data_IF_540810641259
#
_entry.id   IF_540810641259
#
_cell.length_a   1.000
_cell.length_b   1.000
_cell.length_c   1.000
_cell.angle_alpha   90.00
_cell.angle_beta   90.00
_cell.angle_gamma   90.00
#
_symmetry.space_group_name_H-M   'P 1'
#
loop_
_entity.id
_entity.type
_entity.pdbx_description
1 polymer ?
#
# COMPACT_ATOMS: atom_id res chain seq x y z
N UNK A 1 12.11 10.98 -11.81
CA UNK A 1 13.33 10.66 -11.67
C UNK A 1 13.41 9.70 -12.23
N UNK A 2 12.84 8.65 -12.10
CA UNK A 2 13.42 7.52 -12.04
C UNK A 2 13.36 6.77 -14.00
N UNK A 3 11.85 7.46 -14.01
CA UNK A 3 11.50 7.39 -15.64
C UNK A 3 11.88 8.01 -16.56
N UNK A 4 12.64 9.58 -16.38
CA UNK A 4 13.25 10.56 -16.90
C UNK A 4 14.61 10.09 -16.90
N UNK A 5 15.50 9.09 -16.55
CA UNK A 5 16.50 9.00 -16.45
C UNK A 5 16.92 8.02 -18.10
N UNK A 6 15.90 6.91 -17.91
CA UNK A 6 15.97 5.81 -18.69
C UNK A 6 15.30 5.45 -20.31
N UNK A 7 14.22 7.02 -20.15
CA UNK A 7 13.54 7.03 -21.55
C UNK A 7 13.70 8.53 -21.77
N UNK A 8 15.05 9.21 -22.79
CA UNK A 8 15.05 11.06 -23.05
C UNK A 8 14.31 11.11 -23.80
N UNK A 9 13.44 11.13 -24.76
CA UNK A 9 12.76 11.90 -25.43
C UNK A 9 11.41 11.23 -25.35
N UNK A 10 11.09 10.08 -24.81
CA UNK A 10 9.43 9.38 -24.44
C UNK A 10 9.31 10.26 -23.32
N UNK A 11 9.84 10.11 -22.06
CA UNK A 11 10.20 10.78 -20.86
C UNK A 11 9.58 12.03 -21.21
N UNK A 12 9.87 13.20 -21.79
CA UNK A 12 9.47 14.21 -22.18
C UNK A 12 7.58 14.29 -22.38
N UNK A 13 7.38 13.67 -23.16
CA UNK A 13 6.02 13.40 -23.63
C UNK A 13 5.44 12.95 -22.04
N UNK A 14 5.74 11.82 -21.83
CA UNK A 14 5.84 11.13 -20.49
C UNK A 14 4.98 12.35 -19.06
N UNK A 15 6.03 13.46 -18.77
CA UNK A 15 6.35 14.01 -17.79
C UNK A 15 4.89 14.62 -18.17
N UNK A 16 4.86 15.10 -19.48
CA UNK A 16 3.66 16.07 -20.10
C UNK A 16 2.24 15.68 -19.43
N UNK A 17 2.25 14.66 -19.87
CA UNK A 17 0.98 13.83 -19.51
C UNK A 17 0.36 13.35 -18.02
N UNK A 18 1.20 13.19 -17.52
CA UNK A 18 1.52 13.25 -16.02
C UNK A 18 1.03 14.20 -15.09
N UNK A 19 1.62 15.67 -15.92
CA UNK A 19 0.83 16.81 -15.57
C UNK A 19 -0.23 17.59 -16.14
N UNK A 20 -0.90 16.50 -17.14
CA UNK A 20 -2.08 16.87 -17.64
C UNK A 20 -3.34 16.32 -16.75
N UNK A 21 -4.56 17.58 -16.17
CA UNK A 21 -5.47 17.07 -15.79
C UNK A 21 -6.37 16.40 -15.87
N UNK A 22 -6.49 15.23 -15.33
CA UNK A 22 -7.52 14.55 -15.20
C UNK A 22 -8.32 14.29 -16.36
N UNK A 23 -8.17 13.12 -17.25
CA UNK A 23 -8.57 12.48 -18.38
C UNK A 23 -10.08 11.71 -18.41
N UNK A 24 -9.71 10.67 -19.26
CA UNK A 24 -10.81 9.38 -19.20
C UNK A 24 -12.30 9.99 -19.60
N UNK A 25 -13.21 9.46 -19.11
CA UNK A 25 -14.66 9.63 -19.81
C UNK A 25 -15.61 10.13 -19.04
N UNK A 26 -14.72 10.43 -17.53
CA UNK A 26 -15.97 10.41 -16.59
C UNK A 26 -14.76 11.68 -15.96
N UNK A 27 -13.58 12.56 -16.04
CA UNK A 27 -12.88 13.21 -15.92
C UNK A 27 -12.50 13.03 -14.34
N UNK A 28 -12.15 12.01 -14.00
CA UNK A 28 -11.41 11.68 -13.04
C UNK A 28 -10.62 11.96 -12.53
N UNK A 29 -10.41 12.31 -11.65
CA UNK A 29 -8.33 12.68 -11.00
C UNK A 29 -7.77 11.77 -11.11
N UNK A 30 -6.61 12.37 -12.18
CA UNK A 30 -4.97 10.99 -12.22
C UNK A 30 -5.70 10.15 -13.05
N UNK A 31 -6.43 9.93 -13.97
CA UNK A 31 -6.81 9.07 -14.76
C UNK A 31 -6.54 9.64 -16.47
N UNK A 32 -6.09 9.00 -16.89
CA UNK A 32 -4.92 9.55 -17.86
C UNK A 32 -4.99 8.49 -19.04
N UNK A 33 -5.42 8.99 -20.35
CA UNK A 33 -5.33 7.90 -21.50
C UNK A 33 -3.85 7.71 -21.96
N UNK A 34 -2.98 6.44 -21.40
CA UNK A 34 -1.55 7.15 -21.67
C UNK A 34 -1.16 6.60 -23.40
N UNK A 35 -0.80 7.47 -24.40
CA UNK A 35 -0.61 7.42 -25.53
C UNK A 35 0.46 6.55 -25.88
N UNK A 36 1.28 6.18 -24.78
CA UNK A 36 2.39 5.39 -24.96
C UNK A 36 2.26 3.88 -25.48
N UNK A 37 2.79 3.24 -26.63
CA UNK A 37 2.46 1.43 -27.25
C UNK A 37 2.79 1.23 -25.91
N UNK A 38 2.22 -0.28 -25.52
CA UNK A 38 2.42 -1.24 -24.51
C UNK A 38 3.57 -1.62 -24.73
N UNK A 39 4.44 -1.49 -25.96
CA UNK A 39 5.83 -2.15 -25.91
C UNK A 39 6.97 -1.24 -25.11
N UNK A 40 6.73 -0.17 -25.14
CA UNK A 40 7.30 0.81 -24.39
C UNK A 40 6.64 1.09 -22.77
N UNK A 41 5.94 0.54 -22.06
CA UNK A 41 5.04 0.48 -20.95
C UNK A 41 5.78 0.03 -19.78
N UNK A 42 6.07 0.92 -18.49
CA UNK A 42 6.91 0.66 -17.72
C UNK A 42 6.94 -0.94 -17.25
N UNK A 43 5.81 -1.51 -17.06
CA UNK A 43 5.44 -2.98 -16.73
C UNK A 43 5.73 -3.52 -17.76
N UNK A 44 5.79 -3.71 -18.66
CA UNK A 44 6.06 -4.47 -19.93
C UNK A 44 7.69 -4.29 -19.95
N UNK A 45 8.55 -3.15 -19.76
CA UNK A 45 9.77 -3.05 -19.86
C UNK A 45 10.63 -3.87 -18.68
N UNK A 46 9.66 -3.80 -17.57
CA UNK A 46 10.45 -4.34 -16.56
C UNK A 46 10.93 -5.85 -16.52
N UNK A 47 9.49 -6.20 -17.46
CA UNK A 47 9.51 -7.73 -17.18
C UNK A 47 10.70 -8.14 -18.35
N UNK A 48 10.48 -7.56 -19.19
CA UNK A 48 11.72 -7.49 -20.51
C UNK A 48 13.54 -7.71 -19.66
N UNK A 49 13.68 -6.53 -18.81
CA UNK A 49 14.74 -6.20 -18.22
C UNK A 49 15.18 -7.02 -17.05
N UNK A 50 14.24 -7.95 -16.51
CA UNK A 50 14.18 -9.01 -16.14
C UNK A 50 14.51 -10.47 -16.82
N UNK A 51 13.54 -10.33 -18.08
CA UNK A 51 14.01 -11.76 -18.57
C UNK A 51 15.22 -11.59 -19.13
N UNK A 52 16.24 -10.49 -19.21
CA UNK A 52 17.26 -9.90 -20.10
C UNK A 52 18.44 -10.49 -19.25
N UNK A 53 18.31 -10.01 -17.80
CA UNK A 53 18.94 -10.15 -17.18
C UNK A 53 19.29 -11.80 -16.70
N UNK A 54 18.13 -12.91 -16.69
CA UNK A 54 17.74 -14.35 -15.98
C UNK A 54 18.42 -15.27 -17.40
N UNK A 55 18.73 -14.74 -19.02
CA UNK A 55 19.30 -14.56 -19.90
C UNK A 55 20.95 -14.56 -19.80
N UNK A 56 21.15 -13.25 -19.14
CA UNK A 56 22.24 -13.13 -18.86
C UNK A 56 23.55 -14.59 -17.95
N UNK A 57 22.28 -15.08 -17.26
CA UNK A 57 23.22 -16.20 -16.08
C UNK A 57 23.12 -17.38 -16.67
N UNK A 58 24.44 -17.75 -16.26
CA UNK A 58 24.93 -19.27 -16.17
C UNK A 58 23.63 -20.14 -15.97
N UNK A 59 24.05 -21.33 -15.98
CA UNK A 59 22.65 -22.25 -15.19
C UNK A 59 23.53 -22.75 -13.86
N UNK A 60 24.49 -22.42 -13.37
CA UNK A 60 24.68 -22.94 -11.87
C UNK A 60 25.05 -22.01 -11.30
N UNK A 61 24.72 -20.40 -12.09
CA UNK A 61 24.18 -19.19 -11.18
C UNK A 61 23.46 -18.86 -9.84
N UNK A 62 23.29 -19.04 -8.62
CA UNK A 62 23.10 -18.44 -7.56
C UNK A 62 22.48 -16.58 -8.01
N UNK A 63 21.09 -16.54 -7.67
CA UNK A 63 20.72 -15.38 -8.36
C UNK A 63 19.53 -15.15 -7.45
N UNK A 64 19.25 -13.48 -7.12
CA UNK A 64 18.39 -13.30 -6.51
C UNK A 64 17.75 -11.70 -7.36
N UNK A 65 16.28 -12.39 -7.47
CA UNK A 65 15.47 -10.75 -8.23
C UNK A 65 14.79 -10.22 -7.11
N UNK A 66 14.55 -8.60 -7.13
CA UNK A 66 13.73 -8.16 -6.94
C UNK A 66 12.82 -7.42 -7.89
N UNK A 67 12.03 -8.19 -8.51
CA UNK A 67 11.17 -7.37 -10.06
C UNK A 67 10.12 -6.49 -9.26
N UNK A 68 10.18 -5.12 -9.16
CA UNK A 68 9.17 -3.87 -8.75
C UNK A 68 8.42 -3.59 -9.78
N UNK A 69 7.29 -3.55 -9.80
CA UNK A 69 5.99 -2.92 -10.47
C UNK A 69 5.86 -1.17 -9.31
N UNK A 70 5.85 -0.16 -10.57
CA UNK A 70 5.27 1.03 -9.63
C UNK A 70 3.79 1.15 -9.94
N UNK A 71 2.96 0.07 -10.93
CA UNK A 71 1.76 0.23 -10.42
C UNK A 71 1.64 -0.94 -9.61
N UNK A 72 -0.25 -0.69 -9.31
CA UNK A 72 -0.84 0.27 -9.96
C UNK A 72 -1.03 1.54 -9.03
N UNK A 73 0.29 2.01 -8.44
CA UNK A 73 -0.20 3.10 -8.30
C UNK A 73 -0.80 4.51 -8.94
N UNK A 74 -1.53 5.48 -8.54
CA UNK A 74 -1.63 6.41 -9.44
C UNK A 74 -0.19 7.28 -10.24
N UNK A 75 -0.60 7.92 -11.23
CA UNK A 75 -1.64 8.00 -11.99
C UNK A 75 -2.06 6.83 -12.36
N UNK A 76 -3.56 6.64 -12.47
CA UNK A 76 -4.22 5.35 -13.37
C UNK A 76 -4.00 5.60 -14.98
N UNK A 77 -2.91 5.00 -15.44
CA UNK A 77 -2.97 5.48 -17.00
C UNK A 77 -2.64 4.12 -17.73
N UNK A 78 -2.80 3.82 -17.53
CA UNK A 78 -2.28 2.08 -18.18
C UNK A 78 -2.50 2.74 -20.23
N UNK A 79 -1.82 2.07 -20.77
CA UNK A 79 -2.06 2.20 -22.16
C UNK A 79 -3.05 2.19 -22.85
N UNK A 80 -3.27 3.70 -23.67
CA UNK A 80 -4.49 3.89 -24.21
C UNK A 80 -5.02 2.21 -24.99
N UNK A 81 -4.14 1.87 -26.21
CA UNK A 81 -4.99 0.26 -26.06
C UNK A 81 -5.25 -0.60 -25.19
N UNK A 82 -5.14 -0.63 -24.22
CA UNK A 82 -5.24 -1.79 -23.13
C UNK A 82 -6.53 -0.97 -22.04
N UNK A 83 -6.69 0.21 -22.06
CA UNK A 83 -7.48 0.60 -21.50
C UNK A 83 -9.23 0.56 -21.64
N UNK A 84 -9.76 -0.03 -22.92
CA UNK A 84 -11.05 -0.63 -22.99
C UNK A 84 -11.21 -2.17 -22.28
N UNK A 85 -10.10 -3.23 -21.95
CA UNK A 85 -9.84 -4.02 -21.83
C UNK A 85 -11.43 -3.90 -20.54
N UNK A 86 -11.55 -3.27 -19.67
CA UNK A 86 -12.58 -3.71 -18.57
C UNK A 86 -13.35 -2.23 -18.75
N UNK A 87 -14.81 -2.36 -19.04
CA UNK A 87 -15.53 -1.43 -19.21
C UNK A 87 -16.36 -0.71 -17.72
N UNK A 88 -15.85 0.11 -17.03
CA UNK A 88 -16.20 1.01 -16.05
C UNK A 88 -17.63 0.73 -16.02
N UNK A 89 -18.82 1.09 -16.70
CA UNK A 89 -20.12 1.12 -16.68
C UNK A 89 -20.52 -0.30 -16.08
N UNK A 90 -19.99 -1.37 -16.18
CA UNK A 90 -19.98 -2.67 -15.90
C UNK A 90 -19.55 -3.23 -14.40
N UNK A 91 -19.30 -2.36 -13.80
CA UNK A 91 -18.10 -2.57 -12.57
C UNK A 91 -19.16 -1.90 -11.47
N UNK A 92 -19.09 -2.70 -10.24
CA UNK A 92 -20.13 -1.73 -8.56
C UNK A 92 -19.13 -1.15 -8.45
N UNK A 93 -19.63 -0.55 -7.36
CA UNK A 93 -18.97 0.43 -6.44
C UNK A 93 -17.89 -0.35 -5.45
N UNK A 94 -16.55 -0.73 -4.86
CA UNK A 94 -15.81 -1.14 -3.75
C UNK A 94 -16.72 -1.85 -2.52
N UNK A 95 -16.78 -2.98 -2.08
CA UNK A 95 -17.64 -3.33 -0.94
C UNK A 95 -17.17 -1.95 -0.03
N UNK A 96 -16.34 -1.78 0.28
CA UNK A 96 -15.99 -0.67 1.63
C UNK A 96 -16.20 0.30 1.41
N UNK A 97 -17.26 0.76 0.21
CA UNK A 97 -17.59 2.71 -0.51
C UNK A 97 -19.10 2.21 0.23
N UNK A 98 -19.42 3.26 1.01
CA UNK A 98 -20.88 3.22 1.98
C UNK A 98 -21.95 3.65 1.02
N UNK A 99 -21.88 4.32 -0.52
CA UNK A 99 -22.59 4.40 -1.21
C UNK A 99 -23.37 5.80 -1.27
N UNK A 100 -23.61 6.47 -0.36
CA UNK A 100 -24.02 7.81 -0.06
C UNK A 100 -23.40 8.98 0.61
N UNK A 101 -23.59 9.79 0.24
CA UNK A 101 -22.81 11.07 1.05
C UNK A 101 -23.02 10.90 2.28
N UNK A 102 -23.97 11.09 2.67
CA UNK A 102 -25.03 11.02 4.10
C UNK A 102 -24.15 10.01 5.22
N UNK A 103 -24.03 8.37 4.50
CA UNK A 103 -23.57 7.77 5.23
C UNK A 103 -22.15 7.96 5.16
N UNK A 104 -21.03 8.08 4.61
CA UNK A 104 -19.80 8.60 4.84
C UNK A 104 -19.35 9.25 5.58
N UNK A 105 -20.37 10.94 5.37
CA UNK A 105 -20.11 11.86 6.64
C UNK A 105 -19.98 10.91 7.87
N UNK A 106 -21.37 10.37 8.62
CA UNK A 106 -21.17 9.16 9.96
C UNK A 106 -20.49 8.86 9.33
N UNK A 107 -19.65 7.94 8.65
CA UNK A 107 -18.75 6.54 9.63
C UNK A 107 -17.59 7.34 9.82
N UNK A 108 -17.15 8.69 8.89
CA UNK A 108 -16.06 9.39 9.34
C UNK A 108 -16.49 10.11 10.41
N UNK A 109 -17.23 10.44 10.63
CA UNK A 109 -17.24 11.70 12.18
C UNK A 109 -17.52 10.80 13.22
N UNK A 110 -17.31 9.19 13.13
CA UNK A 110 -16.76 8.35 13.96
C UNK A 110 -15.42 7.73 14.58
N UNK A 111 -14.92 8.48 13.42
CA UNK A 111 -13.45 7.97 13.31
C UNK A 111 -12.52 9.05 13.85
N UNK A 112 -11.26 9.35 13.62
CA UNK A 112 -10.06 10.31 14.24
C UNK A 112 -10.54 11.25 13.41
N UNK A 113 -10.45 12.63 13.64
CA UNK A 113 -10.67 13.85 13.09
C UNK A 113 -10.51 13.87 11.06
N UNK A 114 -8.87 13.10 11.23
CA UNK A 114 -8.10 13.49 9.80
C UNK A 114 -9.12 12.67 8.63
N UNK A 115 -9.68 11.79 8.96
CA UNK A 115 -10.82 10.87 8.75
C UNK A 115 -11.87 12.40 7.52
N UNK A 116 -12.81 12.55 7.90
CA UNK A 116 -13.60 13.55 7.97
C UNK A 116 -12.68 14.81 6.97
N UNK A 117 -12.10 15.51 7.67
CA UNK A 117 -11.25 16.26 7.18
C UNK A 117 -10.41 16.53 5.66
N UNK A 118 -10.11 14.92 5.59
CA UNK A 118 -9.56 14.48 4.60
C UNK A 118 -10.84 14.34 3.32
N UNK A 119 -11.81 13.93 3.93
CA UNK A 119 -12.93 13.75 2.92
C UNK A 119 -13.39 14.77 2.39
N UNK A 120 -13.55 15.97 3.06
CA UNK A 120 -14.07 17.24 3.25
C UNK A 120 -12.98 17.92 2.24
N UNK A 121 -11.50 17.34 2.16
CA UNK A 121 -10.60 18.07 1.63
C UNK A 121 -9.98 19.15 2.41
N UNK A 122 -10.29 19.30 4.02
CA UNK A 122 -10.00 20.20 5.05
C UNK A 122 -8.70 19.76 5.48
N UNK A 123 -8.31 18.54 4.96
CA UNK A 123 -7.22 17.99 5.57
C UNK A 123 -6.14 17.42 4.11
N UNK A 124 -4.83 17.57 4.05
CA UNK A 124 -4.34 16.54 2.52
C UNK A 124 -3.53 15.41 2.86
N UNK A 125 -3.93 14.70 2.59
CA UNK A 125 -2.89 13.39 2.40
C UNK A 125 -1.57 14.15 1.53
N UNK A 126 -0.49 13.54 1.88
CA UNK A 126 -0.02 14.09 0.89
C UNK A 126 0.39 12.63 -0.31
N UNK A 127 0.29 11.72 -0.57
CA UNK A 127 -0.15 10.87 -1.81
C UNK A 127 -0.91 11.49 -2.89
N UNK A 128 -1.91 12.32 -1.75
CA UNK A 128 -3.00 13.01 -2.53
C UNK A 128 -2.04 14.14 -3.62
N UNK A 129 -0.88 13.72 -4.44
CA UNK A 129 -0.13 14.62 -5.33
C UNK A 129 -0.78 15.80 -5.84
N UNK A 130 -2.33 15.74 -6.51
CA UNK A 130 -3.45 16.23 -7.06
C UNK A 130 -3.72 17.17 -6.32
N UNK A 131 -3.71 18.85 -6.63
CA UNK A 131 -4.00 19.90 -5.83
C UNK A 131 -5.71 19.99 -6.13
N UNK A 132 -6.16 19.37 -7.15
CA UNK A 132 -7.67 19.37 -7.69
C UNK A 132 -8.63 17.96 -6.83
N UNK A 133 -7.75 17.29 -6.08
CA UNK A 133 -8.41 16.26 -5.59
C UNK A 133 -9.50 16.96 -4.28
N UNK A 134 -10.97 16.14 -4.27
CA UNK A 134 -11.69 16.30 -2.86
C UNK A 134 -12.36 15.33 -3.15
N UNK A 135 -12.31 14.32 -2.01
CA UNK A 135 -12.92 12.96 -2.31
C UNK A 135 -14.40 13.28 -2.37
N UNK A 136 -15.00 13.82 -1.35
CA UNK A 136 -16.38 14.11 -1.13
C UNK A 136 -17.19 15.28 -2.77
N UNK A 137 -16.03 15.36 -3.55
CA UNK A 137 -16.63 15.75 -5.13
C UNK A 137 -16.52 14.88 -6.08
N UNK A 138 -16.12 13.33 -6.06
CA UNK A 138 -16.09 12.66 -6.58
C UNK A 138 -17.61 12.13 -7.13
N UNK A 139 -17.84 11.80 -8.16
CA UNK A 139 -18.86 10.78 -9.06
C UNK A 139 -18.60 9.10 -8.62
N UNK A 140 -19.99 8.97 -8.33
CA UNK A 140 -19.56 7.43 -8.40
C UNK A 140 -19.22 6.70 -9.68
N UNK A 141 -19.42 7.31 -11.11
CA UNK A 141 -18.78 6.86 -11.95
C UNK A 141 -17.11 7.32 -12.24
N UNK A 142 -16.75 7.93 -11.55
CA UNK A 142 -14.85 8.43 -11.36
C UNK A 142 -14.14 7.57 -10.48
N UNK A 143 -14.90 6.89 -9.27
CA UNK A 143 -14.54 5.77 -8.94
C UNK A 143 -13.98 4.32 -9.57
N UNK A 144 -15.76 4.51 -10.37
CA UNK A 144 -15.50 3.08 -11.23
C UNK A 144 -14.56 3.04 -12.20
N UNK A 145 -14.19 4.11 -12.64
CA UNK A 145 -13.46 4.66 -13.83
C UNK A 145 -12.13 3.90 -13.42
N UNK A 146 -11.65 4.61 -12.04
CA UNK A 146 -10.63 4.58 -11.07
C UNK A 146 -10.15 3.06 -11.32
N UNK A 147 -11.18 2.39 -10.71
CA UNK A 147 -11.04 0.99 -10.06
C UNK A 147 -11.00 0.20 -11.43
N UNK A 148 -11.62 0.53 -12.76
CA UNK A 148 -11.62 -0.50 -14.08
C UNK A 148 -9.99 0.15 -14.70
N UNK A 149 -9.50 0.98 -14.84
CA UNK A 149 -8.23 1.20 -15.10
C UNK A 149 -7.20 0.60 -14.05
N UNK A 150 -7.28 0.44 -12.51
CA UNK A 150 -6.41 -0.18 -11.91
C UNK A 150 -6.61 -1.95 -12.10
N UNK A 151 -7.94 -2.06 -12.56
CA UNK A 151 -7.77 -3.48 -12.54
C UNK A 151 -6.75 -3.83 -13.83
N UNK A 152 -6.88 -2.98 -15.07
CA UNK A 152 -6.50 -2.99 -16.32
C UNK A 152 -4.53 -3.44 -15.96
N UNK A 153 -3.99 -2.52 -14.93
CA UNK A 153 -2.73 -2.50 -14.84
C UNK A 153 -2.69 -3.69 -13.68
N UNK A 154 -3.53 -4.19 -13.29
CA UNK A 154 -3.26 -4.98 -12.68
C UNK A 154 -2.99 -6.44 -13.54
N UNK A 155 -4.05 -6.48 -14.55
CA UNK A 155 -3.76 -7.45 -15.42
C UNK A 155 -2.60 -7.47 -16.58
N UNK A 156 -2.03 -6.34 -16.49
CA UNK A 156 -0.60 -6.34 -17.22
C UNK A 156 0.28 -6.76 -16.39
N UNK A 157 0.17 -6.43 -15.16
CA UNK A 157 1.58 -6.95 -14.21
C UNK A 157 1.39 -8.85 -13.82
N UNK A 158 0.08 -8.93 -14.16
CA UNK A 158 -0.10 -10.52 -14.24
C UNK A 158 0.55 -11.30 -15.48
N UNK A 159 0.11 -11.11 -16.59
CA UNK A 159 0.67 -11.46 -17.67
C UNK A 159 2.16 -10.64 -17.80
N UNK A 160 2.94 -9.54 -17.15
CA UNK A 160 4.58 -9.22 -17.41
C UNK A 160 4.62 -10.70 -16.19
N UNK A 161 4.27 -10.82 -14.92
CA UNK A 161 5.06 -11.89 -14.37
C UNK A 161 4.50 -13.23 -14.69
N UNK A 162 3.87 -13.40 -15.84
CA UNK A 162 3.67 -15.28 -16.30
C UNK A 162 4.76 -14.64 -17.80
N UNK A 163 5.23 -13.58 -18.15
CA UNK A 163 6.44 -13.99 -18.94
C UNK A 163 7.52 -14.09 -17.93
N UNK A 164 7.81 -13.41 -17.24
CA UNK A 164 9.00 -13.90 -16.24
C UNK A 164 9.31 -15.55 -15.67
N UNK A 165 7.85 -15.96 -15.41
CA UNK A 165 7.61 -17.14 -14.69
C UNK A 165 8.31 -18.04 -15.81
N UNK A 166 7.50 -17.85 -17.66
CA UNK A 166 7.69 -18.90 -18.28
C UNK A 166 9.05 -18.65 -18.76
N UNK A 167 9.84 -17.95 -18.51
CA UNK A 167 11.48 -17.51 -18.51
C UNK A 167 12.15 -18.47 -17.64
N UNK A 168 11.69 -18.53 -16.12
CA UNK A 168 12.44 -19.29 -15.26
C UNK A 168 11.86 -20.98 -15.83
N UNK A 169 10.90 -21.31 -15.69
CA UNK A 169 10.72 -22.47 -16.74
C UNK A 169 11.54 -23.30 -18.28
N UNK A 170 11.40 -21.98 -19.05
CA UNK A 170 12.37 -22.61 -19.81
C UNK A 170 14.05 -22.71 -19.79
N UNK A 171 14.44 -21.61 -18.54
CA UNK A 171 15.58 -21.96 -17.91
C UNK A 171 15.69 -23.52 -17.49
N UNK A 172 14.95 -23.89 -16.78
CA UNK A 172 14.59 -25.12 -16.15
C UNK A 172 15.04 -25.18 -14.78
N UNK A 173 14.92 -23.93 -14.19
CA UNK A 173 15.04 -23.65 -12.49
C UNK A 173 13.40 -23.47 -11.56
N UNK A 174 12.75 -24.05 -12.76
CA UNK A 174 11.29 -23.88 -12.02
C UNK A 174 11.41 -24.64 -10.06
N UNK A 175 12.57 -26.00 -10.25
CA UNK A 175 12.47 -26.58 -9.35
C UNK A 175 13.09 -26.07 -8.26
N UNK A 176 14.07 -25.48 -8.36
CA UNK A 176 14.86 -24.75 -7.96
C UNK A 176 14.49 -22.98 -7.16
N UNK A 177 13.84 -22.53 -7.94
CA UNK A 177 13.17 -21.12 -7.69
C UNK A 177 12.17 -21.09 -6.87
N UNK A 178 12.24 -20.15 -5.62
CA UNK A 178 11.44 -19.93 -4.82
C UNK A 178 10.82 -18.45 -5.31
N UNK A 179 9.42 -18.09 -5.34
CA UNK A 179 9.38 -17.15 -5.78
C UNK A 179 8.14 -16.42 -4.89
N UNK A 180 8.11 -15.53 -4.21
CA UNK A 180 7.10 -14.47 -3.74
C UNK A 180 6.26 -13.09 -4.60
N UNK A 181 5.41 -13.30 -4.33
CA UNK A 181 4.43 -11.87 -4.50
C UNK A 181 3.95 -11.21 -3.37
N UNK A 182 3.82 -9.75 -3.71
CA UNK A 182 3.38 -9.40 -2.47
C UNK A 182 3.12 -7.73 -3.04
N UNK A 183 2.78 -7.06 -2.07
CA UNK A 183 2.72 -5.15 -2.28
C UNK A 183 3.39 -4.71 -0.94
N UNK A 184 3.71 -3.64 -1.26
CA UNK A 184 4.50 -2.49 -0.21
C UNK A 184 2.87 -2.43 0.73
N UNK A 185 2.00 -1.79 0.65
CA UNK A 185 0.48 -1.34 0.96
C UNK A 185 -1.24 -1.69 -0.14
N UNK A 186 -2.17 -2.09 0.48
CA UNK A 186 -3.04 -1.81 -0.12
C UNK A 186 -3.41 -0.25 -0.67
N UNK A 187 -4.44 0.15 -1.13
CA UNK A 187 -5.18 1.32 -1.72
C UNK A 187 -7.04 1.44 -1.34
N UNK A 188 -6.99 2.83 -0.19
CA UNK A 188 -8.60 3.04 -0.87
C UNK A 188 -9.64 2.42 -1.96
N UNK A 189 -8.82 3.01 -2.79
CA UNK A 189 -9.91 2.84 -4.43
C UNK A 189 -11.35 2.85 -4.07
N UNK A 190 -11.70 4.21 -3.17
CA UNK A 190 -13.48 4.27 -2.88
C UNK A 190 -13.70 3.27 -1.57
N UNK A 191 -13.11 2.81 -1.00
CA UNK A 191 -13.13 2.47 0.71
C UNK A 191 -13.69 3.72 1.54
N UNK A 192 -14.29 3.79 2.51
CA UNK A 192 -14.98 5.09 2.99
C UNK A 192 -15.28 6.10 2.24
N UNK A 193 -15.31 5.86 0.78
CA UNK A 193 -15.69 6.99 -0.15
C UNK A 193 -14.24 7.80 -0.53
N UNK A 194 -13.38 7.27 0.17
CA UNK A 194 -11.90 7.89 0.10
C UNK A 194 -11.17 7.57 -1.30
N UNK A 195 -9.85 7.75 -1.34
CA UNK A 195 -8.94 7.26 -2.39
C UNK A 195 -7.60 7.28 -1.70
N UNK A 196 -6.50 6.50 -2.49
CA UNK A 196 -5.21 7.12 -1.90
C UNK A 196 -5.15 6.17 -0.60
N UNK A 197 -3.84 6.10 -0.38
CA UNK A 197 -3.31 5.38 1.54
C UNK A 197 -3.01 7.02 1.92
N UNK A 198 -2.70 6.35 3.51
CA UNK A 198 -1.99 7.41 4.37
C UNK A 198 -2.07 7.02 5.92
N UNK A 199 -2.55 7.92 6.97
CA UNK A 199 -2.33 7.91 8.24
C UNK A 199 -3.86 6.53 8.22
N UNK A 200 -3.92 5.64 7.78
CA UNK A 200 -4.81 4.51 7.93
C UNK A 200 -4.86 2.92 7.87
N UNK A 201 -4.74 2.51 9.33
CA UNK A 201 -4.66 1.48 9.57
C UNK A 201 -5.95 0.37 9.27
N UNK A 202 -6.27 0.26 8.48
CA UNK A 202 -7.51 -0.51 8.38
C UNK A 202 -7.43 -1.63 6.73
N UNK A 203 -8.13 -2.59 7.12
CA UNK A 203 -7.63 -3.73 6.72
C UNK A 203 -7.20 -3.19 4.98
N UNK A 204 -8.29 -2.53 4.28
CA UNK A 204 -8.12 -2.17 3.00
C UNK A 204 -6.39 -1.44 2.76
N UNK A 205 -5.98 -1.17 3.30
CA UNK A 205 -4.32 -0.63 3.29
C UNK A 205 -3.01 -1.37 4.11
N UNK A 206 -3.74 -2.16 5.26
CA UNK A 206 -2.77 -3.20 5.69
C UNK A 206 -2.55 -4.88 5.87
N UNK A 207 -4.10 -5.09 4.93
CA UNK A 207 -3.78 -6.63 4.86
C UNK A 207 -3.83 -6.81 3.32
N UNK A 208 -2.07 -7.04 3.19
CA UNK A 208 -1.84 -6.69 1.41
C UNK A 208 -1.56 -8.82 1.16
N UNK A 209 -1.69 -8.95 -0.22
CA UNK A 209 -1.65 -10.30 -0.57
C UNK A 209 -0.09 -10.81 -0.46
N UNK A 210 0.16 -11.89 0.41
CA UNK A 210 1.46 -12.89 0.48
C UNK A 210 1.20 -14.17 -0.08
N UNK A 211 2.47 -13.99 -1.45
CA UNK A 211 1.81 -15.85 -2.07
C UNK A 211 3.41 -15.89 -1.94
N UNK A 212 3.86 -17.13 -1.50
CA UNK A 212 4.96 -17.61 -1.58
C UNK A 212 4.85 -19.40 -2.36
N UNK A 213 5.28 -19.19 -2.92
CA UNK A 213 5.91 -20.78 -4.14
C UNK A 213 6.93 -21.18 -3.97
N UNK A 214 7.16 -21.64 -2.50
CA UNK A 214 8.68 -22.71 -2.23
C UNK A 214 8.95 -23.63 -3.51
N UNK A 215 10.46 -23.63 -3.92
CA UNK A 215 11.24 -24.56 -4.92
C UNK A 215 10.30 -25.52 -4.14
N UNK A 216 10.37 -26.71 -5.23
CA UNK A 216 10.08 -28.13 -5.46
C UNK A 216 11.05 -28.70 -4.07
N UNK A 217 11.93 -28.53 -4.45
CA UNK A 217 13.05 -28.94 -3.23
C UNK A 217 13.48 -28.51 -1.99
N UNK A 218 12.22 -27.40 -1.53
CA UNK A 218 12.21 -27.51 -0.21
C UNK A 218 11.31 -28.33 0.47
N UNK A 219 10.57 -29.02 -0.39
CA UNK A 219 9.51 -29.81 -0.04
C UNK A 219 8.37 -29.50 1.43
N UNK A 220 8.33 -28.02 0.91
CA UNK A 220 6.95 -27.49 0.96
C UNK A 220 5.80 -28.00 1.25
N UNK A 221 4.47 -28.45 2.09
CA UNK A 221 3.50 -29.20 1.73
C UNK A 221 2.56 -27.50 1.24
N UNK A 222 1.88 -27.35 0.26
CA UNK A 222 1.04 -26.66 0.04
C UNK A 222 0.11 -26.16 1.26
N UNK A 223 -0.37 -25.28 1.79
CA UNK A 223 -0.99 -24.69 2.97
C UNK A 223 -1.50 -22.84 2.87
N UNK A 224 -2.59 -23.04 3.20
CA UNK A 224 -3.07 -21.68 3.73
C UNK A 224 -2.56 -21.45 5.25
N UNK A 225 -2.28 -20.58 5.28
CA UNK A 225 -1.48 -19.97 6.99
C UNK A 225 -2.44 -18.98 7.23
N UNK A 226 -3.13 -19.14 8.45
CA UNK A 226 -3.90 -18.51 8.94
C UNK A 226 -3.07 -17.65 9.96
N UNK A 227 -2.12 -17.59 10.51
CA UNK A 227 -1.38 -16.94 11.55
C UNK A 227 -0.64 -15.69 10.87
N UNK A 228 -0.87 -14.62 11.75
CA UNK A 228 -0.72 -13.07 11.08
C UNK A 228 0.83 -13.16 10.87
N UNK A 229 0.92 -12.26 9.82
CA UNK A 229 2.70 -12.45 9.10
C UNK A 229 2.78 -10.75 8.94
N UNK A 230 4.43 -10.34 8.35
CA UNK A 230 4.30 -9.33 8.03
C UNK A 230 5.59 -8.55 7.46
N UNK A 231 5.25 -7.64 6.61
CA UNK A 231 6.52 -7.55 5.74
C UNK A 231 8.14 -7.79 6.33
N UNK A 232 8.08 -7.66 7.59
CA UNK A 232 8.76 -8.06 8.59
C UNK A 232 9.49 -9.14 8.46
N UNK A 233 8.68 -9.97 7.96
CA UNK A 233 9.55 -11.54 7.91
C UNK A 233 9.76 -12.21 6.72
N UNK A 234 9.48 -10.90 5.59
CA UNK A 234 10.57 -11.62 4.47
C UNK A 234 11.79 -11.98 4.07
N UNK A 235 13.05 -10.86 4.65
CA UNK A 235 13.90 -10.83 4.73
C UNK A 235 14.40 -12.26 5.74
N UNK A 236 13.74 -12.34 6.80
CA UNK A 236 14.32 -13.40 7.82
C UNK A 236 14.46 -14.91 6.85
N UNK A 237 12.87 -15.17 5.96
CA UNK A 237 12.16 -16.08 5.11
C UNK A 237 13.83 -15.88 4.11
N UNK A 238 14.14 -15.15 3.37
CA UNK A 238 15.24 -15.03 2.12
C UNK A 238 16.45 -15.48 3.06
N UNK A 239 16.44 -15.24 3.87
CA UNK A 239 17.88 -15.54 4.61
C UNK A 239 17.90 -17.08 5.29
N UNK A 240 17.12 -17.62 5.61
CA UNK A 240 16.52 -18.96 5.73
C UNK A 240 16.65 -19.67 4.20
N UNK A 241 16.28 -19.33 3.88
CA UNK A 241 16.19 -19.94 2.15
C UNK A 241 17.47 -19.85 1.42
N UNK A 242 18.17 -18.99 1.42
CA UNK A 242 19.71 -19.24 1.14
C UNK A 242 20.97 -19.54 1.97
N UNK A 243 20.50 -20.30 3.10
CA UNK A 243 21.21 -20.53 4.07
C UNK A 243 22.38 -19.70 4.98
N UNK A 244 21.93 -18.38 5.16
CA UNK A 244 22.65 -17.61 5.98
C UNK A 244 22.09 -16.68 6.94
N UNK A 245 22.78 -16.12 7.50
CA UNK A 245 22.48 -15.98 9.10
C UNK A 245 21.46 -14.68 9.55
N UNK A 246 20.25 -14.62 9.79
CA UNK A 246 19.39 -13.52 9.79
C UNK A 246 20.06 -12.99 10.82
N UNK A 247 20.52 -11.53 9.95
CA UNK A 247 21.13 -10.13 10.68
C UNK A 247 20.57 -9.85 12.10
N UNK A 248 21.12 -9.86 13.08
CA UNK A 248 20.78 -9.29 14.42
C UNK A 248 20.03 -8.38 14.54
N UNK A 249 19.55 -7.16 13.95
CA UNK A 249 18.32 -6.04 13.87
C UNK A 249 17.22 -6.39 12.98
N UNK A 250 17.19 -7.46 12.16
CA UNK A 250 16.13 -7.85 11.35
C UNK A 250 15.21 -8.42 12.86
N UNK A 251 13.73 -7.88 13.06
CA UNK A 251 12.78 -8.10 13.88
C UNK A 251 11.98 -9.38 13.83
N UNK A 252 11.43 -9.54 12.68
CA UNK A 252 10.93 -10.47 11.87
C UNK A 252 11.73 -12.19 12.31
N UNK A 253 10.42 -13.03 11.79
CA UNK A 253 10.93 -14.63 11.63
C UNK A 253 10.57 -15.22 10.55
N UNK A 254 11.18 -16.10 9.86
CA UNK A 254 10.68 -16.99 8.51
C UNK A 254 8.98 -16.96 8.78
N UNK A 255 8.88 -16.98 7.62
CA UNK A 255 7.18 -17.29 7.31
C UNK A 255 7.05 -18.49 7.43
N UNK A 256 6.12 -18.39 8.15
CA UNK A 256 5.56 -20.32 8.76
C UNK A 256 5.00 -20.70 7.13
N UNK A 257 5.06 -22.04 7.51
CA UNK A 257 4.87 -23.04 6.24
C UNK A 257 3.47 -23.80 6.90
N UNK A 258 3.04 -23.90 8.19
CA UNK A 258 2.03 -24.45 8.30
C UNK A 258 1.26 -23.32 9.73
N UNK A 259 0.22 -23.65 10.25
CA UNK A 259 -0.38 -23.40 11.45
C UNK A 259 -0.23 -23.89 12.51
N UNK A 260 -0.05 -23.00 13.72
CA UNK A 260 0.37 -23.68 15.01
C UNK A 260 1.99 -23.17 15.60
N UNK A 261 2.70 -22.37 15.06
CA UNK A 261 3.38 -21.95 15.08
C UNK A 261 3.82 -20.73 16.04
N UNK A 262 2.56 -20.27 16.76
CA UNK A 262 2.55 -19.53 18.02
C UNK A 262 2.39 -18.12 17.43
N UNK A 263 2.13 -17.64 16.05
CA UNK A 263 2.01 -16.23 16.03
C UNK A 263 0.84 -15.61 16.27
N UNK A 264 0.77 -14.90 17.16
CA UNK A 264 -0.67 -14.48 17.70
C UNK A 264 -0.83 -13.29 17.02
N UNK A 265 -0.26 -12.12 16.72
CA UNK A 265 0.08 -10.46 16.37
C UNK A 265 0.56 -10.32 15.57
N UNK A 266 -0.23 -9.00 14.66
CA UNK A 266 0.44 -8.43 13.48
C UNK A 266 0.54 -6.94 13.82
N UNK A 267 2.15 -6.28 14.05
CA UNK A 267 1.73 -4.78 14.69
C UNK A 267 2.36 -4.17 13.37
N UNK A 268 1.85 -2.66 13.23
CA UNK A 268 1.96 -1.94 11.76
C UNK A 268 2.51 -0.33 13.24
N UNK A 269 3.62 0.43 12.14
CA UNK A 269 3.53 1.82 13.19
C UNK A 269 3.59 3.09 11.56
N UNK A 270 2.81 3.93 11.89
CA UNK A 270 3.24 4.84 11.08
C UNK A 270 3.66 5.87 11.76
N UNK A 271 4.61 6.51 11.40
CA UNK A 271 5.21 8.03 12.07
C UNK A 271 5.34 8.85 10.34
N UNK A 272 4.39 10.08 10.90
CA UNK A 272 4.37 11.49 9.75
C UNK A 272 5.30 11.78 10.01
N UNK A 273 6.08 11.57 8.43
CA UNK A 273 7.36 12.57 8.11
C UNK A 273 6.95 14.09 7.40
N UNK A 274 5.75 13.99 7.35
CA UNK A 274 5.14 15.60 6.88
C UNK A 274 5.34 16.32 8.50
N UNK A 275 5.97 17.59 8.29
CA UNK A 275 6.38 18.07 9.03
C UNK A 275 4.75 18.76 9.90
N UNK A 276 3.43 18.90 9.83
CA UNK A 276 2.88 20.30 10.16
C UNK A 276 1.91 18.86 10.86
N UNK A 277 1.64 17.29 11.17
CA UNK A 277 0.72 16.59 11.48
C UNK A 277 1.26 16.03 12.78
N UNK A 278 2.40 15.58 12.33
CA UNK A 278 2.84 15.17 13.75
C UNK A 278 2.42 13.92 14.09
N UNK A 279 1.51 12.91 13.53
CA UNK A 279 0.81 11.85 13.72
C UNK A 279 1.73 10.54 13.93
N UNK A 280 1.33 9.71 15.43
CA UNK A 280 1.89 8.68 15.52
C UNK A 280 0.80 7.43 15.49
N UNK A 281 0.74 6.51 14.87
CA UNK A 281 -0.05 5.58 14.94
C UNK A 281 0.71 4.20 15.16
N UNK A 282 -0.68 3.92 16.15
CA UNK A 282 0.63 2.06 16.47
C UNK A 282 -0.55 1.53 16.07
N UNK A 283 -0.15 0.31 15.76
CA UNK A 283 -1.98 -0.53 15.68
C UNK A 283 -1.41 -2.20 15.67
N UNK A 284 -1.84 -2.98 16.48
CA UNK A 284 -2.08 -4.54 16.74
C UNK A 284 -3.32 -4.89 15.93
N UNK A 285 -3.19 -5.93 15.28
CA UNK A 285 -4.07 -7.12 14.54
C UNK A 285 -3.83 -8.29 15.70
N UNK A 286 -4.63 -8.77 16.22
CA UNK A 286 -4.43 -10.19 17.02
C UNK A 286 -6.17 -10.60 17.37
N UNK A 287 -6.23 -11.84 16.95
CA UNK A 287 -7.41 -12.67 16.90
C UNK A 287 -9.37 -12.21 16.37
N UNK A 288 -9.07 -11.24 15.02
CA UNK A 288 -9.82 -10.39 14.93
C UNK A 288 -9.91 -9.32 14.93
N UNK A 289 -9.08 -9.24 16.21
CA UNK A 289 -9.35 -7.69 16.22
C UNK A 289 -8.65 -6.42 15.81
N UNK A 290 -8.44 -5.67 15.00
CA UNK A 290 -7.30 -4.44 14.88
C UNK A 290 -8.23 -3.37 15.86
N UNK A 291 -6.27 -2.86 16.66
CA UNK A 291 -6.90 -1.73 17.71
C UNK A 291 -5.49 -0.65 16.95
N UNK A 292 -5.94 0.41 16.89
CA UNK A 292 -5.11 1.64 16.19
C UNK A 292 -4.98 2.64 17.29
N UNK A 293 -4.04 3.30 17.95
CA UNK A 293 -3.79 4.15 19.17
C UNK A 293 -3.05 5.42 18.15
N UNK A 294 -3.73 6.63 18.59
CA UNK A 294 -3.24 8.11 17.84
C UNK A 294 -2.68 8.49 19.20
N UNK A 295 -0.85 7.92 19.25
CA UNK A 295 0.27 8.69 20.13
C UNK A 295 0.15 10.29 20.25
N UNK A 296 0.29 10.78 21.47
CA UNK A 296 0.05 12.47 21.65
C UNK A 296 1.49 12.68 20.08
N UNK A 297 0.65 13.84 19.46
CA UNK A 297 1.36 14.01 18.64
C UNK A 297 2.49 14.79 19.25
N UNK A 298 3.86 15.10 17.88
CA UNK A 298 4.89 15.59 18.64
C UNK A 298 5.48 16.67 17.35
N UNK A 299 6.05 17.38 17.47
CA UNK A 299 6.43 18.92 16.86
C UNK A 299 7.55 18.51 16.33
N UNK A 300 8.46 17.65 16.19
CA UNK A 300 9.32 17.54 15.71
C UNK A 300 9.49 16.95 14.33
N UNK A 301 10.22 18.57 13.97
CA UNK A 301 10.16 19.40 12.20
C UNK A 301 11.16 18.45 11.65
N UNK A 302 11.41 17.88 11.05
CA UNK A 302 11.84 18.24 9.76
C UNK A 302 11.08 19.25 9.00
N UNK A 303 11.69 20.35 8.59
CA UNK A 303 10.76 21.63 8.51
C UNK A 303 11.02 21.18 6.49
N UNK A 304 9.26 20.35 6.01
CA UNK A 304 9.15 20.60 4.50
C UNK A 304 8.84 21.78 3.55
N UNK A 305 9.74 22.13 2.93
CA UNK A 305 9.63 23.37 2.38
C UNK A 305 8.65 23.05 1.51
N UNK A 306 8.22 22.20 0.80
CA UNK A 306 7.22 21.86 0.07
C UNK A 306 5.97 22.05 0.12
N UNK A 307 5.73 21.51 1.44
CA UNK A 307 4.00 21.93 1.81
C UNK A 307 3.86 23.03 2.34
N UNK A 308 4.98 24.08 2.78
CA UNK A 308 4.74 25.16 2.99
C UNK A 308 4.44 25.94 1.96
N UNK A 309 5.53 25.77 1.10
CA UNK A 309 5.01 26.50 -0.65
C UNK A 309 4.00 25.92 -1.12
N UNK A 310 3.38 25.06 -0.76
CA UNK A 310 2.00 24.35 -1.61
C UNK A 310 0.82 24.90 -0.59
N UNK A 311 1.18 25.05 0.60
CA UNK A 311 0.30 26.31 1.50
C UNK A 311 -0.28 27.49 0.98
N UNK A 312 1.00 28.06 0.93
CA UNK A 312 1.07 29.79 0.90
C UNK A 312 0.52 29.59 -0.78
N UNK A 313 0.93 29.09 -1.59
CA UNK A 313 0.22 28.80 -3.22
C UNK A 313 -1.36 28.92 -3.67
N UNK A 314 -1.66 27.91 -2.48
CA UNK A 314 -3.06 27.27 -2.67
C UNK A 314 -4.25 28.28 -1.48
N UNK A 315 -3.55 29.07 -0.86
CA UNK A 315 -4.33 30.11 0.34
C UNK A 315 -5.28 29.55 1.13
N UNK A 316 -5.39 27.96 1.35
CA UNK A 316 -5.70 27.05 2.44
C UNK A 316 -4.88 27.19 3.56
N UNK A 317 -5.45 26.88 4.63
CA UNK A 317 -4.97 27.04 6.09
C UNK A 317 -4.22 25.40 6.00
N UNK A 318 -3.04 24.96 6.80
CA UNK A 318 -2.96 23.74 6.78
C UNK A 318 -3.67 23.25 8.08
N UNK A 319 -4.47 22.04 8.19
CA UNK A 319 -5.34 21.79 9.38
C UNK A 319 -4.19 21.52 10.60
N UNK A 320 -4.38 22.08 11.78
CA UNK A 320 -4.07 21.41 12.55
C UNK A 320 -4.45 20.53 13.45
N UNK A 321 -4.16 19.45 13.02
CA UNK A 321 -4.91 18.04 13.88
C UNK A 321 -4.02 17.78 14.71
N UNK A 322 -4.05 17.72 16.01
CA UNK A 322 -3.27 17.57 17.40
C UNK A 322 -4.03 16.06 17.77
N UNK A 323 -3.55 15.01 17.82
CA UNK A 323 -3.52 14.00 18.91
C UNK A 323 -3.76 14.09 20.03
N UNK A 324 -3.74 13.30 21.66
CA UNK A 324 -3.60 13.75 22.86
C UNK A 324 -3.30 12.57 23.43
N UNK A 325 -3.15 11.59 22.93
CA UNK A 325 -3.14 9.96 22.91
C UNK A 325 -4.14 9.16 23.76
N UNK A 326 -5.31 10.01 23.64
CA UNK A 326 -6.47 9.27 23.92
C UNK A 326 -7.22 8.90 23.00
N UNK A 327 -7.23 8.95 21.56
CA UNK A 327 -7.84 8.75 20.52
C UNK A 327 -7.38 7.54 20.29
N UNK A 328 -8.54 6.66 19.37
CA UNK A 328 -8.13 5.32 18.74
C UNK A 328 -9.14 5.11 17.90
N UNK A 329 -9.12 3.47 17.43
CA UNK A 329 -9.87 2.77 16.62
C UNK A 329 -9.75 1.66 17.06
N UNK A 330 -11.07 1.13 17.37
CA UNK A 330 -11.61 -0.43 17.00
C UNK A 330 -12.03 -0.86 16.61
N UNK A 331 -11.83 -2.21 15.97
CA UNK A 331 -13.10 -2.93 15.09
C UNK A 331 -12.66 -4.29 15.59
N UNK A 332 -13.53 -5.30 15.19
CA UNK A 332 -14.05 -6.40 15.44
C UNK A 332 -14.06 -7.03 13.76
N UNK A 333 -13.13 -7.74 13.14
CA UNK A 333 -13.03 -7.96 12.29
C UNK A 333 -14.25 -9.23 11.54
N UNK A 334 -14.85 -9.72 12.82
CA UNK A 334 -16.10 -10.62 12.46
C UNK A 334 -17.22 -10.02 12.30
N UNK A 335 -17.43 -9.12 13.28
CA UNK A 335 -18.50 -8.31 12.97
C UNK A 335 -18.52 -7.29 12.04
N UNK A 336 -17.62 -6.64 11.94
CA UNK A 336 -17.41 -5.77 10.75
C UNK A 336 -15.95 -5.80 9.81
N UNK A 337 -16.59 -6.45 8.93
CA UNK A 337 -14.71 -6.53 8.18
C UNK A 337 -14.77 -5.43 7.31
N UNK A 338 -15.62 -4.67 7.12
CA UNK A 338 -15.52 -2.63 6.53
C UNK A 338 -14.68 -2.03 7.20
N UNK A 339 -15.26 -2.65 8.58
CA UNK A 339 -14.13 -1.52 9.19
C UNK A 339 -15.23 0.20 9.72
N UNK A 340 -16.51 0.24 9.11
CA UNK A 340 -17.41 0.94 9.68
C UNK A 340 -17.58 1.58 10.83
N UNK A 341 -17.53 0.69 11.84
CA UNK A 341 -17.98 1.09 13.25
C UNK A 341 -16.84 0.85 13.91
N UNK A 342 -16.23 2.62 14.43
CA UNK A 342 -15.46 2.16 15.08
C UNK A 342 -15.73 2.34 16.96
N UNK A 343 -15.49 1.14 17.53
CA UNK A 343 -16.28 0.21 19.17
C UNK A 343 -14.83 1.43 19.83
N UNK A 344 -14.09 2.34 19.72
CA UNK A 344 -12.97 3.33 20.53
C UNK A 344 -13.51 3.24 22.02
N UNK A 345 -14.73 3.99 21.94
CA UNK A 345 -15.29 4.99 22.93
C UNK A 345 -16.70 3.90 23.41
N UNK A 346 -16.79 2.53 22.60
CA UNK A 346 -18.00 1.70 23.56
C UNK A 346 -17.44 1.36 24.58
N UNK A 347 -17.93 1.46 25.46
CA UNK A 347 -17.59 0.92 26.93
C UNK A 347 -17.49 -0.17 27.32
N UNK A 348 -18.71 -1.32 26.77
CA UNK A 348 -18.72 -2.70 26.53
C UNK A 348 -17.60 -3.24 25.89
N UNK A 349 -16.21 -2.81 25.28
CA UNK A 349 -15.64 -2.97 24.83
C UNK A 349 -14.20 -2.60 25.17
N UNK A 350 -14.05 -2.02 26.53
CA UNK A 350 -13.37 -1.26 27.31
C UNK A 350 -12.19 -2.40 27.73
N UNK A 351 -12.53 -3.84 28.06
CA UNK A 351 -11.59 -4.51 28.44
C UNK A 351 -10.42 -5.03 27.45
N UNK A 352 -11.30 -5.45 25.98
CA UNK A 352 -10.50 -5.88 25.09
C UNK A 352 -10.13 -4.76 24.14
N UNK A 353 -10.08 -3.64 24.32
CA UNK A 353 -9.08 -2.52 24.04
C UNK A 353 -8.09 -2.24 24.92
N UNK A 354 -8.73 -2.51 26.71
CA UNK A 354 -6.72 -2.52 27.19
C UNK A 354 -6.01 -3.81 26.79
N UNK A 355 -6.60 -4.77 26.93
CA UNK A 355 -5.80 -5.84 26.67
C UNK A 355 -4.40 -5.24 25.18
N UNK A 356 -5.86 -5.41 24.52
CA UNK A 356 -5.07 -4.97 23.00
C UNK A 356 -3.93 -3.75 23.21
N UNK A 357 -4.03 -2.95 23.98
CA UNK A 357 -3.25 -1.87 23.96
C UNK A 357 -2.31 -2.27 24.79
N UNK A 358 -2.14 -2.76 25.90
CA UNK A 358 -1.22 -3.27 26.43
C UNK A 358 -0.15 -4.34 25.65
N UNK A 359 -0.91 -5.38 25.15
CA UNK A 359 -0.17 -6.23 24.18
C UNK A 359 0.76 -5.44 22.96
N UNK A 360 -0.05 -4.11 22.49
CA UNK A 360 1.13 -3.85 21.62
C UNK A 360 2.03 -2.95 21.74
N UNK A 361 1.87 -2.42 23.48
CA UNK A 361 3.08 -1.71 23.83
C UNK A 361 4.50 -2.53 24.40
N UNK A 362 3.54 -4.03 24.63
CA UNK A 362 4.46 -4.92 25.12
C UNK A 362 5.60 -5.48 23.99
N UNK A 363 5.01 -5.63 23.15
CA UNK A 363 5.92 -5.97 21.70
C UNK A 363 6.14 -5.13 20.54
N UNK A 364 6.09 -3.56 20.97
CA UNK A 364 6.45 -2.46 20.57
C UNK A 364 8.22 -3.07 20.48
N UNK A 365 9.14 -2.21 19.71
CA UNK A 365 10.55 -2.56 19.62
C UNK A 365 10.54 -1.10 20.57
N UNK A 366 11.69 -1.66 21.52
CA UNK A 366 12.08 -0.38 22.46
C UNK A 366 12.72 0.58 21.80
N UNK A 367 13.02 1.84 22.18
CA UNK A 367 13.70 2.49 21.32
C UNK A 367 14.85 2.38 19.89
N UNK A 368 14.67 2.89 18.56
CA UNK A 368 15.11 2.43 17.53
C UNK A 368 16.74 3.41 17.61
N UNK A 369 18.16 2.77 17.81
CA UNK A 369 19.13 3.38 18.03
C UNK A 369 19.21 4.06 16.47
N UNK A 370 19.78 5.30 16.70
CA UNK A 370 19.73 5.76 15.02
C UNK A 370 20.82 4.84 14.06
N UNK A 371 19.57 4.27 13.70
CA UNK A 371 20.19 3.37 12.17
C UNK A 371 20.99 4.68 11.54
N UNK A 372 21.85 3.59 10.81
CA UNK A 372 22.56 4.33 9.37
C UNK A 372 22.38 5.43 8.59
N UNK A 373 22.86 6.27 9.48
CA UNK A 373 22.46 7.43 7.61
C UNK A 373 22.75 6.74 6.31
N UNK A 374 21.72 6.13 5.92
CA UNK A 374 21.59 6.10 4.35
C UNK A 374 21.84 7.28 3.85
N UNK A 375 22.96 7.81 3.61
CA UNK A 375 22.77 8.62 2.49
C UNK A 375 22.41 8.80 1.13
N UNK A 376 21.36 7.84 0.73
CA UNK A 376 20.98 7.25 -0.36
C UNK A 376 20.23 9.09 -0.96
N UNK A 377 20.63 9.09 -1.72
CA UNK A 377 19.76 10.55 -2.53
C UNK A 377 18.73 10.02 -3.12
N UNK A 378 17.28 10.87 -2.44
CA UNK A 378 16.29 10.72 -2.92
C UNK A 378 15.77 11.02 -4.46
#
# INVERSE_FOLDING_TARGET
KWLTSNFPAEAAGFARMLSAKGGGDTGAPEVTYNPVPRAHYHTDWIADRTIAYLNSLGADDDWFVWMSFPDPHHPWDPPASEACRINWHDLDLPPGHPGSREKIEKILAAKPRHWLDWYEGRFRNDEGGSMAFIPCAMTHDQVREINALTHVENELIDEACGRVLGRIAERGWEASTDIFFTTDHGELQGDFGLMFKGPYHVDALMRVPLIWRPSPVARVAPAEVAEPVGHLDIAPTFCQIAGVATPQWAQGRPLPTADGLGRQRAITEWDSQFAEIGMHLRSIYRDGWVCTVYEKSTRDFGFNLTLVYQALRQKRPVPDIRYQGTEGELYNLAEDPLQWRNLWDDTGYRKVRSDLIADLYDNLPRGREPRLTVDAPA
#
